data_IF_944713767539
#
_entry.id   IF_944713767539
#
_cell.length_a   1.000
_cell.length_b   1.000
_cell.length_c   1.000
_cell.angle_alpha   90.00
_cell.angle_beta   90.00
_cell.angle_gamma   90.00
#
_symmetry.space_group_name_H-M   'P 1'
#
loop_
_entity.id
_entity.type
_entity.pdbx_description
1 polymer ?
#
# COMPACT_ATOMS: atom_id res chain seq x y z
N UNK A 1 -10.22 5.88 -12.96
CA UNK A 1 -11.28 5.67 -13.32
C UNK A 1 -12.28 5.86 -11.95
N UNK A 2 -12.94 7.07 -11.79
CA UNK A 2 -14.15 7.13 -10.39
C UNK A 2 -15.40 7.14 -11.30
N UNK A 3 -16.45 6.38 -10.55
CA UNK A 3 -17.49 6.07 -10.81
C UNK A 3 -18.26 6.21 -9.34
N UNK A 4 -20.04 6.37 -9.77
CA UNK A 4 -20.89 6.66 -8.68
C UNK A 4 -21.83 5.68 -9.14
N UNK A 5 -22.49 5.65 -7.68
CA UNK A 5 -23.90 5.22 -7.94
C UNK A 5 -24.88 5.31 -6.84
N UNK A 6 -25.81 4.65 -7.08
CA UNK A 6 -26.67 5.29 -5.55
C UNK A 6 -26.81 4.26 -4.49
N UNK A 7 -26.26 4.35 -3.48
CA UNK A 7 -26.43 3.61 -2.46
C UNK A 7 -27.69 3.36 -1.78
N UNK A 8 -27.81 1.73 -1.79
CA UNK A 8 -28.77 0.98 -1.01
C UNK A 8 -29.64 1.65 0.51
N UNK A 9 -30.33 1.61 1.20
CA UNK A 9 -30.85 2.14 2.62
C UNK A 9 -29.80 1.70 3.16
N UNK A 10 -29.62 2.86 4.05
CA UNK A 10 -28.53 1.93 5.28
C UNK A 10 -27.43 1.55 5.01
N UNK A 11 -26.84 2.02 3.81
CA UNK A 11 -25.21 1.80 3.47
C UNK A 11 -24.58 2.90 4.19
N UNK A 12 -23.29 2.46 4.71
CA UNK A 12 -21.95 3.86 5.15
C UNK A 12 -21.35 3.25 4.69
N UNK A 13 -20.43 4.33 4.29
CA UNK A 13 -19.21 4.21 3.50
C UNK A 13 -18.02 3.96 4.37
N UNK A 14 -17.91 3.97 5.83
CA UNK A 14 -16.97 3.91 6.80
C UNK A 14 -17.02 2.25 7.42
N UNK A 15 -18.43 1.78 7.39
CA UNK A 15 -19.09 0.94 8.58
C UNK A 15 -19.33 -0.07 7.42
N UNK A 16 -19.97 -0.36 6.07
CA UNK A 16 -20.11 -1.20 5.18
C UNK A 16 -18.77 -1.75 4.63
N UNK A 17 -17.59 -0.98 4.67
CA UNK A 17 -16.39 -1.76 4.28
C UNK A 17 -15.56 -2.94 4.57
N UNK A 18 -15.78 -3.84 3.99
CA UNK A 18 -14.74 -4.94 4.25
C UNK A 18 -14.19 -5.09 4.42
N UNK A 19 -12.52 -4.18 3.84
CA UNK A 19 -11.35 -4.17 3.98
C UNK A 19 -11.06 -2.60 3.03
N UNK A 20 -9.81 -2.25 3.58
CA UNK A 20 -8.79 -1.24 2.87
C UNK A 20 -7.55 -1.36 2.37
N UNK A 21 -7.28 -0.96 0.81
CA UNK A 21 -6.19 -1.52 0.43
C UNK A 21 -5.54 -0.24 0.59
N UNK A 22 -4.19 -0.62 0.67
CA UNK A 22 -3.29 0.39 0.23
C UNK A 22 -1.85 0.18 -0.68
N UNK A 23 -1.38 0.84 -1.15
CA UNK A 23 -0.16 0.36 -1.97
C UNK A 23 0.66 1.83 -1.25
N UNK A 24 2.11 1.64 -1.07
CA UNK A 24 3.32 2.29 -0.91
C UNK A 24 4.23 1.85 -1.92
N UNK A 25 4.58 2.83 -2.96
CA UNK A 25 6.03 3.19 -2.91
C UNK A 25 6.77 3.68 -2.88
N UNK A 26 7.95 2.58 -3.14
CA UNK A 26 9.40 2.63 -2.42
C UNK A 26 10.73 3.36 -3.65
N UNK A 27 11.62 4.18 -3.91
CA UNK A 27 12.48 4.21 -4.86
C UNK A 27 13.66 3.93 -4.22
N UNK A 28 14.49 3.00 -5.09
CA UNK A 28 15.78 2.49 -4.33
C UNK A 28 16.73 2.87 -5.25
N UNK A 29 16.55 3.75 -6.24
CA UNK A 29 17.00 3.81 -7.49
C UNK A 29 18.30 5.33 -6.39
N UNK A 30 19.65 5.10 -6.87
CA UNK A 30 20.73 6.14 -6.11
C UNK A 30 20.58 7.60 -6.50
N UNK A 31 19.94 7.47 -7.59
CA UNK A 31 19.57 8.78 -8.29
C UNK A 31 18.03 9.57 -7.45
N UNK A 32 17.39 8.61 -6.79
CA UNK A 32 15.89 9.09 -6.17
C UNK A 32 14.90 8.95 -7.11
N UNK A 33 13.57 8.96 -6.96
CA UNK A 33 12.33 9.29 -7.64
C UNK A 33 12.56 10.37 -8.86
N UNK A 34 12.07 9.92 -9.96
CA UNK A 34 11.54 11.13 -11.00
C UNK A 34 11.05 12.23 -10.49
N UNK A 35 11.67 13.33 -10.48
CA UNK A 35 10.89 15.14 -10.56
C UNK A 35 8.95 14.62 -10.79
N UNK A 36 8.68 14.21 -11.35
CA UNK A 36 7.01 14.28 -11.49
C UNK A 36 6.81 13.20 -10.05
N UNK A 37 7.65 12.19 -9.42
CA UNK A 37 7.30 11.12 -8.89
C UNK A 37 7.55 11.27 -7.10
N UNK A 38 8.37 12.77 -6.77
CA UNK A 38 9.28 12.72 -5.99
C UNK A 38 7.91 12.97 -4.67
N UNK A 39 6.86 13.39 -4.87
CA UNK A 39 5.77 13.23 -3.89
C UNK A 39 4.96 12.01 -3.66
N UNK A 40 5.70 11.12 -4.25
CA UNK A 40 4.24 9.92 -4.27
C UNK A 40 4.82 8.76 -3.92
N UNK A 41 6.55 8.93 -3.89
CA UNK A 41 7.09 7.80 -3.99
C UNK A 41 8.19 8.04 -2.80
N UNK A 42 8.68 7.35 -1.77
CA UNK A 42 9.67 7.49 -0.79
C UNK A 42 11.11 6.91 -1.30
N UNK A 43 11.95 8.11 -0.96
CA UNK A 43 12.86 7.79 -1.67
C UNK A 43 13.65 6.96 -0.59
N UNK A 44 14.33 5.51 -0.66
CA UNK A 44 15.30 4.94 -0.38
C UNK A 44 16.49 4.70 -0.09
N UNK A 45 17.56 5.10 0.52
CA UNK A 45 19.13 4.84 0.00
C UNK A 45 19.67 3.45 -0.11
N UNK A 46 19.20 2.13 0.01
CA UNK A 46 19.74 0.94 -0.20
C UNK A 46 19.28 0.45 -1.35
N UNK A 47 19.49 -0.35 -1.78
CA UNK A 47 19.29 -1.48 -3.04
C UNK A 47 18.41 -2.10 -2.14
N UNK A 48 17.14 -2.72 -2.76
CA UNK A 48 16.05 -3.46 -2.37
C UNK A 48 15.79 -4.58 -2.62
N UNK A 49 15.99 -6.16 -2.23
CA UNK A 49 15.93 -7.15 -2.86
C UNK A 49 13.91 -7.66 -2.57
N UNK A 50 13.59 -7.57 -4.00
CA UNK A 50 12.44 -7.86 -4.51
C UNK A 50 12.02 -9.13 -3.60
N UNK A 51 12.43 -9.97 -3.95
CA UNK A 51 12.35 -11.70 -3.54
C UNK A 51 12.66 -11.83 -1.79
N UNK A 52 13.74 -11.18 -1.29
CA UNK A 52 13.55 -11.59 -0.23
C UNK A 52 12.48 -10.35 0.89
N UNK A 53 11.80 -9.48 0.23
CA UNK A 53 10.55 -8.32 0.61
C UNK A 53 9.59 -9.79 0.92
N UNK A 54 9.39 -10.16 -0.52
CA UNK A 54 8.31 -11.47 -0.64
C UNK A 54 8.25 -12.52 0.19
N UNK A 55 9.76 -13.22 0.14
CA UNK A 55 9.68 -14.17 1.37
C UNK A 55 9.45 -13.85 2.67
N UNK A 56 9.77 -12.25 3.06
CA UNK A 56 9.75 -12.31 4.51
C UNK A 56 8.26 -11.66 4.94
N UNK A 57 7.44 -11.29 4.07
CA UNK A 57 5.95 -11.08 3.89
C UNK A 57 5.15 -12.46 3.98
N UNK A 58 5.40 -13.60 3.22
CA UNK A 58 5.20 -15.05 3.34
C UNK A 58 5.42 -15.12 4.39
N UNK A 59 6.67 -15.13 5.58
CA UNK A 59 6.74 -15.83 6.63
C UNK A 59 6.16 -15.15 7.49
N UNK A 60 5.77 -13.74 7.23
CA UNK A 60 4.73 -12.98 8.33
C UNK A 60 2.68 -13.20 8.25
N UNK A 61 2.89 -13.38 6.84
CA UNK A 61 1.25 -13.81 6.81
C UNK A 61 0.67 -14.78 8.00
N UNK A 62 1.48 -15.50 8.38
CA UNK A 62 0.90 -16.76 9.64
C UNK A 62 0.33 -15.55 10.92
N UNK A 63 0.75 -14.77 11.00
CA UNK A 63 0.33 -13.85 12.23
C UNK A 63 -0.54 -13.23 12.13
N UNK A 64 -1.51 -12.77 13.05
CA UNK A 64 -2.36 -11.56 12.51
C UNK A 64 -1.34 -10.22 13.15
N UNK A 65 -1.48 -8.96 12.68
CA UNK A 65 -1.24 -7.47 12.73
C UNK A 65 -1.87 -7.57 13.53
N UNK A 66 -2.22 -7.47 15.02
CA UNK A 66 -2.91 -6.60 15.86
C UNK A 66 -2.00 -5.55 16.28
N UNK A 67 -2.54 -4.32 15.65
CA UNK A 67 -2.35 -2.93 16.14
C UNK A 67 -3.09 -2.53 17.20
N UNK A 68 -2.61 -2.95 18.63
CA UNK A 68 -3.03 -2.84 19.72
C UNK A 68 -3.16 -0.85 19.83
#
# INVERSE_FOLDING_TARGET
MTSFDIAPEGFDARFSAFWHRYSYRVCDNPLGPTPLARDVSLPWYRTLHLDRMNDGVAAMAQHPLVLE
#
